data_IF_733969279141
#
_entry.id   IF_733969279141
#
_cell.length_a   1.000
_cell.length_b   1.000
_cell.length_c   1.000
_cell.angle_alpha   90.00
_cell.angle_beta   90.00
_cell.angle_gamma   90.00
#
_symmetry.space_group_name_H-M   'P 1'
#
loop_
_entity.id
_entity.type
_entity.pdbx_description
1 polymer ?
#
# COMPACT_ATOMS: atom_id res chain seq x y z
N UNK A 1 -10.30 -14.31 30.06
CA UNK A 1 -11.45 -13.74 30.91
C UNK A 1 -12.29 -13.71 29.86
N UNK A 2 -13.44 -13.93 29.73
CA UNK A 2 -14.66 -13.47 28.53
C UNK A 2 -15.00 -12.26 28.98
N UNK A 3 -15.42 -11.75 27.90
CA UNK A 3 -16.19 -10.22 27.83
C UNK A 3 -17.99 -10.58 27.65
N UNK A 4 -18.72 -9.78 28.19
CA UNK A 4 -19.88 -10.22 27.68
C UNK A 4 -20.36 -8.30 27.10
N UNK A 5 -20.67 -8.25 26.51
CA UNK A 5 -21.57 -7.29 25.48
C UNK A 5 -22.82 -6.81 25.41
N UNK A 6 -23.36 -6.23 26.09
CA UNK A 6 -25.11 -6.25 26.30
C UNK A 6 -25.69 -7.87 26.62
N UNK A 7 -25.17 -8.31 27.02
CA UNK A 7 -25.19 -10.17 27.31
C UNK A 7 -24.95 -10.84 26.28
N UNK A 8 -24.33 -10.38 25.25
CA UNK A 8 -23.81 -11.39 24.33
C UNK A 8 -21.84 -11.61 24.64
N UNK A 9 -21.94 -12.92 24.86
CA UNK A 9 -20.67 -13.43 25.33
C UNK A 9 -19.08 -13.30 24.34
N UNK A 10 -18.27 -12.77 24.81
CA UNK A 10 -17.12 -12.64 23.71
C UNK A 10 -16.48 -13.61 24.10
N UNK A 11 -15.56 -14.72 23.48
CA UNK A 11 -15.52 -16.10 24.08
C UNK A 11 -14.02 -15.79 24.25
N UNK A 12 -13.04 -16.16 25.08
CA UNK A 12 -11.72 -15.89 25.13
C UNK A 12 -10.94 -16.62 23.80
N UNK A 13 -11.75 -17.81 23.05
CA UNK A 13 -10.49 -18.03 22.31
C UNK A 13 -10.87 -17.14 20.64
N UNK A 14 -12.10 -16.28 20.62
CA UNK A 14 -12.35 -15.16 19.41
C UNK A 14 -11.41 -14.27 19.94
N UNK A 15 -11.20 -13.75 21.36
CA UNK A 15 -10.30 -12.55 21.60
C UNK A 15 -8.73 -13.08 20.52
N UNK A 16 -8.45 -14.01 21.26
CA UNK A 16 -7.21 -14.57 20.72
C UNK A 16 -7.48 -14.69 19.21
N UNK A 17 -8.21 -15.35 18.72
CA UNK A 17 -7.73 -14.93 16.95
C UNK A 17 -8.12 -13.92 16.75
N UNK A 18 -8.20 -13.01 17.03
CA UNK A 18 -8.25 -11.52 16.74
C UNK A 18 -6.81 -11.18 16.98
N UNK A 19 -6.13 -10.99 18.22
CA UNK A 19 -4.87 -11.17 18.66
C UNK A 19 -4.10 -11.51 17.27
N UNK A 20 -4.52 -12.85 16.76
CA UNK A 20 -3.55 -13.02 15.77
C UNK A 20 -3.70 -12.85 14.20
N UNK A 21 -4.64 -12.10 13.91
CA UNK A 21 -4.96 -11.95 13.13
C UNK A 21 -4.38 -10.64 12.85
N UNK A 22 -4.63 -9.41 13.66
CA UNK A 22 -3.91 -8.13 14.42
C UNK A 22 -2.34 -8.22 14.34
N UNK A 23 -1.78 -9.35 14.55
CA UNK A 23 -0.31 -9.22 15.24
C UNK A 23 0.62 -9.49 13.64
N UNK A 24 0.59 -9.57 13.01
CA UNK A 24 1.52 -9.32 11.42
C UNK A 24 1.52 -7.62 11.41
N UNK A 25 0.26 -7.42 11.22
CA UNK A 25 0.42 -5.78 11.20
C UNK A 25 0.96 -4.57 12.44
N UNK A 26 0.58 -5.13 13.51
CA UNK A 26 1.02 -4.49 14.95
C UNK A 26 2.65 -4.92 14.74
N UNK A 27 3.11 -5.98 14.88
CA UNK A 27 4.59 -5.72 14.65
C UNK A 27 5.10 -5.17 13.63
N UNK A 28 4.72 -5.07 12.64
CA UNK A 28 5.63 -3.78 11.82
C UNK A 28 5.75 -2.56 12.12
N UNK A 29 4.46 -2.16 12.06
CA UNK A 29 4.11 -0.80 12.93
C UNK A 29 4.83 -0.41 14.42
N UNK A 30 4.99 -1.46 15.53
CA UNK A 30 5.49 -1.14 16.52
C UNK A 30 6.55 -2.12 16.86
N UNK A 31 7.48 -2.14 15.25
CA UNK A 31 8.51 -3.39 15.87
C UNK A 31 9.92 -2.49 16.89
N UNK A 32 9.82 -1.07 17.74
CA UNK A 32 10.42 -0.44 18.41
C UNK A 32 9.88 -0.58 19.35
N UNK A 33 9.00 -0.95 20.24
CA UNK A 33 8.85 -1.44 21.35
C UNK A 33 9.11 -2.94 21.96
N UNK A 34 9.29 -2.49 23.54
CA UNK A 34 9.57 -4.34 23.85
C UNK A 34 8.51 -4.98 23.81
N UNK A 35 8.85 -6.48 23.77
CA UNK A 35 8.15 -7.42 23.35
C UNK A 35 6.60 -7.53 24.44
N UNK A 36 6.88 -7.45 25.75
CA UNK A 36 5.88 -7.48 26.84
C UNK A 36 4.90 -6.20 26.64
N UNK A 37 5.32 -5.05 26.31
CA UNK A 37 4.14 -3.86 26.24
C UNK A 37 3.51 -4.08 24.89
N UNK A 38 4.03 -4.70 23.61
CA UNK A 38 3.47 -5.08 22.61
C UNK A 38 2.65 -6.12 22.51
N UNK A 39 2.68 -6.65 23.74
CA UNK A 39 1.73 -8.29 23.73
C UNK A 39 0.40 -7.26 24.33
N UNK A 40 0.66 -6.48 25.42
CA UNK A 40 -0.31 -6.03 26.34
C UNK A 40 -1.45 -5.22 25.60
N UNK A 41 -0.59 -4.64 24.95
CA UNK A 41 -1.37 -3.38 24.17
C UNK A 41 -2.25 -4.10 22.83
N UNK A 42 -1.31 -5.06 21.92
CA UNK A 42 -1.96 -5.91 21.39
C UNK A 42 -3.51 -6.75 21.63
N UNK A 43 -3.10 -7.38 22.92
CA UNK A 43 -4.37 -7.95 23.49
C UNK A 43 -5.83 -6.84 24.10
N UNK A 44 -5.29 -5.76 24.48
CA UNK A 44 -6.03 -4.55 24.65
C UNK A 44 -6.91 -4.05 23.55
N UNK A 45 -6.33 -3.71 22.24
CA UNK A 45 -6.78 -3.80 21.19
C UNK A 45 -7.81 -4.93 20.30
N UNK A 46 -6.98 -5.63 20.53
CA UNK A 46 -7.92 -6.93 20.03
C UNK A 46 -9.27 -6.80 20.89
N UNK A 47 -9.32 -7.15 22.35
CA UNK A 47 -10.92 -6.59 23.00
C UNK A 47 -11.64 -5.90 22.66
N UNK A 48 -10.98 -4.84 22.01
CA UNK A 48 -11.51 -3.60 21.83
C UNK A 48 -12.26 -3.53 20.57
N UNK A 49 -11.69 -4.47 19.54
CA UNK A 49 -12.32 -4.59 18.34
C UNK A 49 -13.48 -5.70 18.52
N UNK A 50 -13.29 -6.29 19.40
CA UNK A 50 -14.15 -7.37 19.23
C UNK A 50 -15.54 -7.16 19.80
N UNK A 51 -15.23 -6.11 20.82
CA UNK A 51 -16.25 -5.05 21.75
C UNK A 51 -17.12 -4.33 20.40
N UNK A 52 -16.72 -3.42 19.85
CA UNK A 52 -16.85 -3.22 18.80
C UNK A 52 -17.77 -3.86 17.61
N UNK A 53 -16.94 -4.86 17.02
CA UNK A 53 -17.12 -5.63 16.23
C UNK A 53 -19.06 -6.49 16.84
N UNK A 54 -19.47 -6.46 17.81
CA UNK A 54 -20.66 -7.24 18.36
C UNK A 54 -21.63 -5.74 18.49
N UNK A 55 -20.77 -4.44 19.06
CA UNK A 55 -21.88 -3.57 18.97
C UNK A 55 -22.73 -3.32 17.95
N UNK A 56 -21.34 -2.94 16.68
CA UNK A 56 -22.04 -2.83 15.57
C UNK A 56 -22.99 -3.86 14.69
N UNK A 57 -22.61 -5.27 15.04
CA UNK A 57 -23.20 -6.17 14.53
C UNK A 57 -24.67 -6.11 15.20
N UNK A 58 -24.90 -5.64 16.78
CA UNK A 58 -26.06 -5.70 17.17
C UNK A 58 -27.33 -4.60 17.11
N UNK A 59 -26.22 -3.44 16.25
CA UNK A 59 -26.74 -2.21 16.38
C UNK A 59 -27.25 -2.15 14.56
N UNK A 60 -26.23 -3.30 13.89
CA UNK A 60 -26.87 -3.65 12.39
C UNK A 60 -28.49 -4.53 12.40
N UNK A 61 -27.62 -5.28 13.14
CA UNK A 61 -29.46 -6.14 13.55
C UNK A 61 -30.68 -5.92 14.06
N UNK A 62 -30.52 -4.81 14.56
CA UNK A 62 -31.44 -4.19 15.41
C UNK A 62 -32.19 -3.46 14.41
N UNK A 63 -31.42 -2.44 13.82
CA UNK A 63 -31.67 -0.81 13.45
C UNK A 63 -30.93 -1.11 12.04
N UNK A 64 -30.61 -2.27 11.20
CA UNK A 64 -30.04 -1.98 9.67
C UNK A 64 -30.94 -2.52 8.73
N UNK A 65 -30.99 -1.75 7.83
CA UNK A 65 -31.86 -2.04 6.34
C UNK A 65 -31.75 -3.67 6.16
N UNK A 66 -32.99 -4.14 5.18
CA UNK A 66 -32.70 -5.40 5.18
C UNK A 66 -32.06 -5.55 3.45
N UNK A 67 -31.30 -6.68 4.11
CA UNK A 67 -30.54 -7.23 2.74
C UNK A 67 -31.34 -8.46 1.86
N UNK A 68 -31.38 -7.60 0.22
CA UNK A 68 -32.66 -8.50 -0.69
C UNK A 68 -31.60 -10.26 -1.03
N UNK A 69 -32.30 -11.05 -0.73
CA UNK A 69 -31.74 -12.45 -0.60
C UNK A 69 -31.24 -12.23 -1.96
N UNK A 70 -31.36 -12.16 -2.82
CA UNK A 70 -30.39 -12.07 -4.48
C UNK A 70 -28.81 -11.67 -4.06
N UNK A 71 -28.98 -10.47 -3.46
CA UNK A 71 -27.73 -10.22 -2.79
C UNK A 71 -26.51 -11.17 -2.13
N UNK A 72 -27.37 -11.63 -1.28
CA UNK A 72 -26.51 -12.76 -0.51
C UNK A 72 -26.37 -14.32 -1.36
N UNK A 73 -26.95 -14.62 -2.49
CA UNK A 73 -26.94 -15.26 -2.87
C UNK A 73 -26.10 -15.41 -3.99
N UNK A 74 -25.84 -14.11 -4.70
CA UNK A 74 -24.73 -13.80 -5.62
C UNK A 74 -23.62 -13.53 -4.98
N UNK A 75 -23.49 -12.79 -3.67
CA UNK A 75 -21.94 -12.82 -2.54
C UNK A 75 -21.81 -14.66 -2.58
N UNK A 76 -22.83 -15.35 -2.03
CA UNK A 76 -22.31 -16.56 -2.21
C UNK A 76 -21.74 -17.77 -3.30
N UNK A 77 -22.34 -17.25 -4.04
CA UNK A 77 -22.09 -17.88 -5.84
C UNK A 77 -20.41 -17.12 -5.84
N UNK A 78 -20.15 -15.97 -5.24
CA UNK A 78 -18.48 -15.25 -5.83
C UNK A 78 -17.78 -15.91 -4.92
N UNK A 79 -18.10 -16.14 -3.64
CA UNK A 79 -17.18 -16.70 -2.76
C UNK A 79 -17.27 -17.99 -3.19
N UNK A 80 -17.88 -18.92 -3.64
CA UNK A 80 -17.28 -20.66 -4.34
C UNK A 80 -16.91 -20.51 -5.36
N UNK A 81 -17.12 -19.25 -5.70
CA UNK A 81 -16.18 -19.01 -7.51
C UNK A 81 -14.48 -19.34 -7.07
N UNK A 82 -14.18 -18.63 -5.92
CA UNK A 82 -13.09 -19.16 -5.31
C UNK A 82 -11.82 -19.97 -4.85
N UNK A 83 -12.83 -21.18 -4.72
CA UNK A 83 -12.49 -22.54 -4.40
C UNK A 83 -12.96 -23.54 -6.10
N UNK A 84 -11.63 -23.98 -5.42
CA UNK A 84 -12.02 -25.80 -6.40
C UNK A 84 -12.91 -26.42 -5.97
N UNK A 85 -13.24 -26.74 -4.34
CA UNK A 85 -13.98 -27.49 -3.67
C UNK A 85 -14.66 -26.95 -2.85
N UNK A 86 -16.04 -27.40 -2.97
CA UNK A 86 -17.04 -26.76 -1.64
C UNK A 86 -16.54 -27.21 -0.42
N UNK A 87 -16.16 -28.43 -0.27
CA UNK A 87 -15.87 -28.71 1.01
C UNK A 87 -14.29 -28.27 2.08
N UNK A 88 -13.94 -27.53 0.64
CA UNK A 88 -12.65 -26.80 0.90
C UNK A 88 -12.79 -25.62 1.88
N UNK A 89 -14.11 -25.07 1.22
CA UNK A 89 -14.66 -23.86 1.43
C UNK A 89 -15.14 -24.40 2.95
N UNK A 90 -16.04 -25.22 3.08
CA UNK A 90 -16.71 -25.42 4.66
C UNK A 90 -15.52 -25.79 5.30
N UNK A 91 -14.56 -26.41 5.09
CA UNK A 91 -13.72 -26.28 5.83
C UNK A 91 -12.97 -25.10 6.55
N UNK A 92 -12.47 -24.64 5.92
CA UNK A 92 -11.68 -23.54 6.30
C UNK A 92 -12.95 -22.05 6.72
N UNK A 93 -14.00 -22.10 6.52
CA UNK A 93 -15.24 -21.26 7.60
C UNK A 93 -15.47 -21.83 8.46
N UNK A 94 -15.09 -23.36 8.86
CA UNK A 94 -15.23 -23.43 9.83
C UNK A 94 -16.70 -23.78 9.83
N UNK A 95 -17.85 -24.06 8.86
CA UNK A 95 -19.23 -24.26 8.47
C UNK A 95 -19.41 -25.52 8.13
N UNK A 96 -20.71 -26.08 8.15
CA UNK A 96 -21.80 -27.37 7.62
C UNK A 96 -22.39 -26.94 6.61
N UNK A 97 -22.64 -26.06 5.73
CA UNK A 97 -23.34 -25.68 4.59
C UNK A 97 -23.65 -24.74 4.09
N UNK A 98 -24.43 -24.33 3.23
CA UNK A 98 -24.38 -22.82 2.75
C UNK A 98 -25.69 -21.75 3.45
N UNK A 99 -26.20 -22.53 4.20
CA UNK A 99 -27.10 -21.72 5.06
C UNK A 99 -26.31 -21.05 5.76
N UNK A 100 -25.11 -21.24 6.70
CA UNK A 100 -24.91 -21.12 7.73
C UNK A 100 -24.01 -19.88 6.87
N UNK A 101 -23.26 -19.93 5.87
CA UNK A 101 -22.71 -18.94 5.15
C UNK A 101 -23.43 -17.69 5.13
N UNK A 102 -24.49 -18.35 4.01
CA UNK A 102 -25.34 -17.04 3.80
C UNK A 102 -26.00 -16.14 5.04
N UNK A 103 -26.32 -16.94 6.09
CA UNK A 103 -26.40 -16.06 7.37
C UNK A 103 -25.20 -14.80 7.88
N UNK A 104 -24.45 -15.41 7.79
CA UNK A 104 -22.87 -14.80 8.19
C UNK A 104 -22.50 -13.41 6.91
N UNK A 105 -22.66 -13.71 5.55
CA UNK A 105 -23.07 -12.82 4.45
C UNK A 105 -23.62 -11.70 4.86
N UNK A 106 -25.15 -12.18 5.21
CA UNK A 106 -26.29 -11.79 5.68
C UNK A 106 -26.22 -10.17 6.38
N UNK A 107 -25.46 -11.02 7.95
CA UNK A 107 -25.24 -10.35 9.04
C UNK A 107 -24.12 -9.23 8.29
N UNK A 108 -22.79 -9.53 7.56
CA UNK A 108 -21.87 -8.69 7.35
C UNK A 108 -22.51 -7.54 6.11
N UNK A 109 -23.06 -7.96 5.50
CA UNK A 109 -24.17 -6.94 4.53
C UNK A 109 -24.53 -6.09 4.86
N UNK A 110 -25.60 -5.96 6.69
CA UNK A 110 -26.40 -5.33 7.06
C UNK A 110 -25.20 -4.59 7.77
N UNK A 111 -24.29 -4.68 8.55
CA UNK A 111 -23.08 -4.06 9.01
C UNK A 111 -22.65 -3.01 7.53
N UNK A 112 -22.40 -3.50 6.74
CA UNK A 112 -22.10 -2.54 5.38
C UNK A 112 -22.69 -1.82 5.26
N UNK A 113 -24.08 -1.96 5.45
CA UNK A 113 -25.42 -0.97 4.69
C UNK A 113 -25.69 -0.01 6.09
N UNK A 114 -25.45 -0.59 7.01
CA UNK A 114 -25.54 0.50 8.57
C UNK A 114 -24.67 1.37 8.40
N UNK A 115 -23.37 0.50 8.10
CA UNK A 115 -22.15 2.14 8.15
C UNK A 115 -22.09 3.20 6.69
N UNK A 116 -22.76 2.88 5.79
CA UNK A 116 -23.27 3.27 4.52
C UNK A 116 -24.12 4.18 4.98
N UNK A 117 -25.34 4.13 5.94
CA UNK A 117 -26.03 4.95 6.00
C UNK A 117 -25.68 5.90 6.92
N UNK A 118 -25.05 5.47 8.38
CA UNK A 118 -24.09 6.65 8.61
C UNK A 118 -23.22 7.36 8.00
N UNK A 119 -22.79 7.23 6.76
CA UNK A 119 -21.81 8.15 6.05
C UNK A 119 -22.34 8.93 4.49
N UNK A 120 -23.95 8.27 4.85
CA UNK A 120 -25.11 8.54 3.35
C UNK A 120 -25.53 10.82 3.67
N UNK A 121 -25.35 11.03 5.01
CA UNK A 121 -25.85 12.33 4.99
C UNK A 121 -24.88 13.58 5.58
N UNK A 122 -23.67 12.83 5.08
CA UNK A 122 -22.73 13.70 5.37
C UNK A 122 -22.66 14.77 4.65
N UNK A 123 -22.05 16.02 4.62
CA UNK A 123 -21.74 17.23 4.11
C UNK A 123 -20.99 16.78 3.10
N UNK A 124 -20.27 17.10 1.42
CA UNK A 124 -19.10 16.95 0.89
C UNK A 124 -18.31 18.22 1.67
N UNK A 125 -17.01 17.18 1.04
CA UNK A 125 -15.62 18.13 1.66
C UNK A 125 -16.09 19.66 1.20
N UNK A 126 -15.82 20.61 1.60
CA UNK A 126 -16.38 22.13 1.30
C UNK A 126 -14.65 22.78 0.90
N UNK A 127 -14.83 23.52 -0.24
CA UNK A 127 -13.51 23.84 -0.74
C UNK A 127 -12.16 24.47 0.05
N UNK A 128 -12.59 24.89 1.45
CA UNK A 128 -11.98 25.81 2.25
C UNK A 128 -11.21 23.94 3.00
N UNK A 129 -11.86 23.05 3.12
CA UNK A 129 -11.05 21.66 3.87
C UNK A 129 -10.27 20.96 2.80
N UNK A 130 -10.69 20.99 1.59
CA UNK A 130 -9.86 20.33 0.29
C UNK A 130 -8.57 21.36 0.58
N UNK A 131 -8.51 22.32 0.42
CA UNK A 131 -7.51 23.47 0.96
C UNK A 131 -6.66 23.18 1.71
N UNK A 132 -6.93 23.05 2.96
CA UNK A 132 -6.28 23.13 3.79
C UNK A 132 -5.74 21.71 3.76
N UNK A 133 -6.00 20.87 3.51
CA UNK A 133 -5.71 19.36 3.58
C UNK A 133 -4.69 19.45 1.99
N UNK A 134 -4.42 20.39 1.46
CA UNK A 134 -3.42 20.19 0.22
C UNK A 134 -2.81 21.09 1.14
N UNK A 135 -2.85 22.08 1.73
CA UNK A 135 -1.71 23.14 2.20
C UNK A 135 -0.71 22.58 3.60
N UNK A 136 -1.85 21.41 4.43
CA UNK A 136 -1.05 20.58 5.59
C UNK A 136 -0.40 19.42 5.23
N UNK A 137 -0.15 18.72 3.77
CA UNK A 137 -0.23 17.66 3.53
C UNK A 137 0.93 17.68 1.83
N UNK A 138 1.58 18.91 2.39
CA UNK A 138 2.31 19.03 0.97
C UNK A 138 3.45 17.69 0.38
N UNK A 139 3.46 17.56 1.59
CA UNK A 139 4.71 16.71 1.09
C UNK A 139 4.12 15.07 0.36
N UNK A 140 2.72 14.64 1.05
CA UNK A 140 2.58 13.70 -0.24
C UNK A 140 1.92 14.06 -1.64
N UNK A 141 2.23 15.55 -1.94
CA UNK A 141 1.98 15.61 -3.56
C UNK A 141 3.49 16.24 -3.59
N UNK A 142 4.18 15.95 -3.62
CA UNK A 142 5.50 16.29 -4.20
C UNK A 142 6.28 15.04 -5.05
N UNK A 143 6.17 15.64 -6.63
CA UNK A 143 7.00 14.90 -6.99
C UNK A 143 8.52 14.30 -6.68
N UNK A 144 8.99 13.33 -6.85
CA UNK A 144 10.44 12.80 -6.50
C UNK A 144 11.33 13.72 -7.97
N UNK A 145 12.41 14.18 -7.52
CA UNK A 145 13.46 14.02 -8.68
C UNK A 145 13.22 13.62 -10.21
N UNK A 146 13.17 13.62 -10.88
CA UNK A 146 13.49 13.13 -11.44
C UNK A 146 14.33 13.56 -13.06
N UNK A 147 15.41 12.42 -13.59
CA UNK A 147 16.56 11.93 -14.37
C UNK A 147 16.30 12.25 -15.79
N UNK A 148 16.61 12.67 -16.55
CA UNK A 148 16.74 11.87 -18.02
C UNK A 148 17.79 11.13 -18.14
N UNK A 149 18.24 9.91 -18.36
CA UNK A 149 19.02 9.50 -18.22
C UNK A 149 19.42 8.18 -19.44
N UNK A 150 20.80 7.87 -19.81
CA UNK A 150 21.18 7.32 -20.60
C UNK A 150 22.13 6.57 -20.09
N UNK A 151 22.76 5.01 -20.87
CA UNK A 151 23.77 4.49 -19.99
C UNK A 151 24.38 3.71 -21.23
N UNK A 152 25.98 3.31 -20.51
CA UNK A 152 26.75 2.54 -21.88
C UNK A 152 26.65 0.88 -20.34
N UNK A 153 26.14 -0.20 -20.74
CA UNK A 153 26.67 -0.96 -19.72
C UNK A 153 27.51 -1.98 -20.36
N UNK A 154 28.05 -3.01 -19.76
CA UNK A 154 28.93 -4.00 -20.06
C UNK A 154 28.90 -4.89 -19.04
N UNK A 155 27.63 -6.16 -19.36
CA UNK A 155 27.43 -6.86 -18.49
C UNK A 155 28.23 -8.34 -18.08
N UNK A 156 28.68 -8.08 -16.71
CA UNK A 156 29.33 -9.49 -16.58
C UNK A 156 28.63 -10.57 -16.32
N UNK A 157 28.21 -11.50 -16.55
CA UNK A 157 28.10 -13.03 -16.83
C UNK A 157 28.30 -14.20 -17.47
N UNK A 158 28.13 -15.16 -17.12
CA UNK A 158 28.41 -16.74 -17.63
C UNK A 158 29.43 -17.06 -19.11
N UNK A 159 29.22 -15.58 -19.90
CA UNK A 159 29.55 -15.84 -21.31
C UNK A 159 30.30 -14.35 -21.70
N UNK A 160 30.69 -13.70 -20.40
CA UNK A 160 31.75 -12.24 -20.30
C UNK A 160 32.41 -11.83 -18.74
N UNK A 161 33.40 -12.60 -18.48
CA UNK A 161 33.96 -12.38 -17.79
C UNK A 161 34.50 -11.03 -16.77
N UNK A 162 34.33 -10.22 -15.94
CA UNK A 162 34.68 -8.84 -15.51
C UNK A 162 35.72 -7.81 -15.99
N UNK A 163 36.97 -8.77 -16.51
CA UNK A 163 38.35 -8.58 -17.09
C UNK A 163 37.71 -7.74 -18.38
N UNK A 164 36.82 -8.59 -19.26
CA UNK A 164 36.24 -8.50 -20.60
C UNK A 164 35.79 -7.44 -20.61
N UNK A 165 34.69 -7.45 -19.40
CA UNK A 165 33.72 -6.47 -19.51
C UNK A 165 34.46 -5.27 -19.05
N UNK A 166 35.31 -5.05 -18.64
CA UNK A 166 35.80 -3.79 -18.05
C UNK A 166 36.89 -3.14 -18.84
N UNK A 167 38.02 -4.21 -19.78
CA UNK A 167 38.34 -3.85 -20.97
C UNK A 167 37.26 -2.56 -22.05
N UNK A 168 36.22 -3.63 -22.35
CA UNK A 168 35.11 -3.06 -23.19
C UNK A 168 34.81 -1.54 -23.13
N UNK A 169 34.32 -1.40 -21.33
CA UNK A 169 33.77 -0.36 -21.20
C UNK A 169 34.88 0.54 -21.16
N UNK A 170 36.22 0.36 -20.46
CA UNK A 170 37.49 1.61 -20.53
C UNK A 170 37.53 2.38 -21.98
N UNK A 171 37.08 1.28 -22.73
CA UNK A 171 37.57 1.97 -24.15
C UNK A 171 36.40 2.64 -24.63
N UNK A 172 35.45 2.72 -24.05
CA UNK A 172 34.08 3.23 -24.45
C UNK A 172 34.65 4.81 -23.50
N UNK A 173 34.85 4.63 -22.72
CA UNK A 173 34.91 5.85 -22.07
C UNK A 173 36.46 6.76 -22.16
N UNK A 174 37.51 6.43 -22.50
CA UNK A 174 38.22 6.80 -23.49
C UNK A 174 38.03 7.44 -24.64
N UNK A 175 36.79 7.03 -25.37
CA UNK A 175 36.62 7.62 -26.88
C UNK A 175 36.25 8.81 -26.42
N UNK A 176 34.72 8.75 -25.23
CA UNK A 176 34.02 9.64 -24.71
C UNK A 176 34.87 10.87 -23.94
N UNK A 177 36.14 10.45 -23.12
CA UNK A 177 37.23 11.85 -23.34
C UNK A 177 38.10 12.15 -23.81
N UNK A 178 37.81 11.86 -25.16
CA UNK A 178 38.43 12.01 -26.57
C UNK A 178 37.42 13.15 -27.12
N UNK A 179 36.29 12.89 -26.60
CA UNK A 179 35.42 13.93 -27.24
C UNK A 179 34.25 13.39 -28.16
N UNK A 180 34.26 12.31 -28.34
CA UNK A 180 33.21 11.27 -29.00
C UNK A 180 31.59 12.02 -28.63
N UNK A 181 30.85 11.72 -29.14
CA UNK A 181 29.25 12.21 -29.01
C UNK A 181 29.14 10.84 -28.26
N UNK A 182 28.41 10.89 -27.03
CA UNK A 182 27.78 9.82 -26.29
C UNK A 182 26.90 9.05 -26.99
N UNK A 183 26.46 9.00 -27.78
CA UNK A 183 25.06 8.38 -28.56
C UNK A 183 25.92 7.67 -29.34
N UNK A 184 26.75 7.94 -30.00
CA UNK A 184 27.68 7.29 -30.77
C UNK A 184 28.60 6.39 -30.69
N UNK A 185 28.70 6.42 -28.66
CA UNK A 185 29.48 5.45 -28.04
C UNK A 185 28.53 4.77 -27.35
N UNK A 186 27.49 5.01 -27.51
CA UNK A 186 26.48 4.10 -26.76
C UNK A 186 26.00 3.06 -28.16
N UNK A 187 25.79 3.72 -29.22
CA UNK A 187 25.90 2.30 -30.01
C UNK A 187 26.27 1.51 -30.35
N UNK A 188 27.99 1.45 -30.28
CA UNK A 188 29.03 1.00 -30.52
C UNK A 188 29.43 0.12 -29.68
N UNK A 189 28.95 0.25 -27.99
CA UNK A 189 29.89 -0.51 -26.99
C UNK A 189 28.48 -0.92 -25.94
N UNK A 190 27.38 -0.28 -26.25
CA UNK A 190 26.61 -0.83 -25.31
C UNK A 190 25.72 -2.01 -25.37
N UNK A 191 25.59 -2.96 -24.17
CA UNK A 191 25.01 -4.28 -24.53
C UNK A 191 23.72 -3.94 -24.51
N UNK A 192 23.13 -3.14 -24.19
CA UNK A 192 21.77 -2.73 -23.87
C UNK A 192 21.08 -2.55 -25.36
N UNK A 193 20.46 -3.82 -26.25
CA UNK A 193 20.41 -3.52 -27.66
C UNK A 193 19.25 -2.91 -27.51
N UNK A 194 18.11 -3.27 -27.05
CA UNK A 194 17.12 -2.29 -27.05
C UNK A 194 16.46 -1.26 -27.08
N UNK A 195 16.75 -0.85 -26.15
CA UNK A 195 16.69 0.75 -25.41
C UNK A 195 17.77 1.67 -26.25
N UNK A 196 19.05 1.16 -27.06
CA UNK A 196 20.05 1.95 -27.59
C UNK A 196 20.45 2.86 -25.88
N UNK A 197 20.32 1.83 -24.82
CA UNK A 197 20.98 2.73 -23.85
C UNK A 197 20.05 3.97 -23.23
N UNK A 198 19.27 3.98 -23.64
CA UNK A 198 17.91 5.28 -23.05
C UNK A 198 17.41 4.51 -22.10
N UNK A 199 17.31 5.15 -21.19
CA UNK A 199 16.71 4.87 -19.97
C UNK A 199 15.13 5.94 -19.25
N UNK A 200 15.16 6.97 -20.24
CA UNK A 200 14.13 7.66 -19.94
C UNK A 200 14.47 8.44 -18.71
N UNK A 201 13.26 8.84 -18.19
CA UNK A 201 12.78 9.51 -16.85
C UNK A 201 13.16 8.63 -15.61
N UNK A 202 13.66 8.93 -14.54
CA UNK A 202 13.96 7.99 -14.04
C UNK A 202 13.85 8.29 -12.64
N UNK A 203 13.35 7.92 -11.50
CA UNK A 203 13.13 8.28 -10.37
C UNK A 203 13.87 7.49 -8.83
N UNK A 204 14.28 8.05 -7.69
CA UNK A 204 14.83 7.34 -6.85
C UNK A 204 13.94 5.75 -6.74
N UNK A 205 14.75 5.02 -6.47
CA UNK A 205 13.84 4.12 -5.91
C UNK A 205 13.28 2.76 -7.15
N UNK A 206 14.02 3.40 -8.69
CA UNK A 206 13.75 2.79 -9.76
C UNK A 206 14.63 1.92 -10.39
N UNK A 207 15.90 2.31 -9.92
CA UNK A 207 17.52 1.44 -10.75
C UNK A 207 17.51 0.73 -9.26
N UNK A 208 18.84 0.33 -9.56
CA UNK A 208 19.92 -0.69 -8.12
C UNK A 208 20.34 1.06 -7.09
N UNK A 209 20.55 0.96 -7.09
CA UNK A 209 21.39 1.84 -5.63
C UNK A 209 22.42 2.16 -6.27
N UNK A 210 23.09 0.98 -6.46
CA UNK A 210 24.67 1.85 -7.10
C UNK A 210 24.20 2.76 -8.39
N UNK A 211 23.55 2.64 -9.13
CA UNK A 211 22.82 2.92 -9.95
C UNK A 211 22.56 4.37 -9.98
N UNK A 212 21.94 4.30 -9.01
CA UNK A 212 21.32 6.11 -8.60
C UNK A 212 22.31 6.47 -7.84
N UNK A 213 22.92 6.18 -6.74
CA UNK A 213 23.27 6.94 -6.18
C UNK A 213 25.23 7.62 -7.24
N UNK A 214 25.16 7.42 -8.57
CA UNK A 214 26.21 7.57 -9.38
C UNK A 214 25.11 9.13 -9.98
N UNK A 215 24.31 8.67 -10.76
CA UNK A 215 23.27 9.47 -11.78
C UNK A 215 22.61 10.48 -10.70
N UNK A 216 22.54 10.03 -9.83
CA UNK A 216 21.77 11.56 -8.69
C UNK A 216 22.52 12.63 -8.16
N UNK A 217 23.81 12.28 -7.92
CA UNK A 217 25.08 12.93 -8.00
C UNK A 217 25.60 13.96 -9.53
N UNK A 218 24.85 13.20 -10.50
CA UNK A 218 25.58 14.13 -11.54
C UNK A 218 24.48 15.30 -11.95
N UNK A 219 25.11 16.40 -12.86
CA UNK A 219 24.72 17.60 -13.39
C UNK A 219 23.81 17.37 -14.25
N UNK A 220 23.27 17.79 -14.58
CA UNK A 220 22.61 17.84 -16.32
C UNK A 220 23.70 17.70 -17.51
N UNK A 221 23.72 17.22 -18.41
CA UNK A 221 24.88 17.37 -19.24
C UNK A 221 25.89 16.53 -18.60
N UNK A 222 26.57 16.23 -17.75
CA UNK A 222 27.47 15.41 -17.20
C UNK A 222 27.21 13.85 -17.29
N UNK A 223 28.72 13.18 -17.65
CA UNK A 223 28.64 11.98 -17.98
C UNK A 223 29.76 11.21 -16.66
N UNK A 224 29.14 10.56 -16.33
CA UNK A 224 29.98 9.87 -15.27
C UNK A 224 31.51 9.27 -15.28
N UNK A 225 32.29 9.20 -14.44
CA UNK A 225 32.88 7.88 -14.66
C UNK A 225 32.48 6.47 -14.66
N UNK A 226 33.81 5.23 -14.93
CA UNK A 226 33.15 4.27 -14.96
C UNK A 226 32.78 3.66 -13.46
N UNK A 227 31.29 2.99 -13.44
CA UNK A 227 30.98 2.53 -11.98
C UNK A 227 30.40 1.44 -12.13
N UNK A 228 30.28 0.69 -10.65
CA UNK A 228 29.82 -0.90 -10.75
C UNK A 228 28.52 -1.12 -10.38
N UNK A 229 27.98 -2.06 -11.28
CA UNK A 229 26.84 -2.64 -10.01
C UNK A 229 26.28 -3.74 -10.52
N UNK A 230 25.54 -4.98 -9.44
CA UNK A 230 25.57 -6.13 -9.51
C UNK A 230 25.36 -6.68 -10.95
N UNK A 231 25.16 -5.91 -12.06
CA UNK A 231 24.72 -6.34 -13.59
C UNK A 231 25.91 -6.06 -14.47
N UNK A 232 27.09 -5.58 -13.87
CA UNK A 232 28.59 -4.86 -15.11
C UNK A 232 28.96 -3.80 -14.88
N UNK A 233 29.16 -3.22 -15.90
CA UNK A 233 30.36 -2.16 -15.79
C UNK A 233 29.36 -0.99 -16.63
N UNK A 234 29.23 0.12 -15.67
CA UNK A 234 28.33 1.22 -16.54
C UNK A 234 29.01 2.34 -16.30
N UNK A 235 28.86 3.22 -17.72
CA UNK A 235 28.99 4.56 -17.74
C UNK A 235 27.36 5.48 -18.11
N UNK A 236 27.06 6.27 -17.26
CA UNK A 236 25.90 7.39 -17.77
C UNK A 236 25.82 8.46 -17.78
N UNK A 237 24.62 8.58 -18.16
CA UNK A 237 24.72 10.41 -18.90
C UNK A 237 23.18 11.13 -18.24
N UNK A 238 23.08 11.94 -18.12
CA UNK A 238 22.28 12.52 -17.31
C UNK A 238 21.82 14.01 -18.63
N UNK A 239 21.13 13.47 -19.25
CA UNK A 239 20.44 14.86 -20.22
C UNK A 239 19.64 15.58 -19.83
N UNK A 240 19.04 15.71 -18.20
CA UNK A 240 18.00 16.75 -17.83
C UNK A 240 17.93 16.34 -16.38
N UNK A 241 17.31 17.21 -15.35
CA UNK A 241 17.02 16.88 -14.13
C UNK A 241 15.89 18.12 -14.20
N UNK A 242 15.06 17.58 -13.43
CA UNK A 242 13.30 17.75 -12.96
C UNK A 242 13.27 17.79 -11.97
N UNK A 243 13.87 18.93 -10.94
CA UNK A 243 13.58 18.90 -9.76
C UNK A 243 12.32 18.30 -9.56
N UNK A 244 12.44 17.91 -7.85
CA UNK A 244 11.24 17.82 -7.42
C UNK A 244 10.29 18.77 -7.05
N UNK A 245 9.31 18.62 -7.45
CA UNK A 245 7.44 19.64 -7.48
C UNK A 245 6.48 19.28 -6.71
N UNK A 246 6.07 20.49 -6.12
CA UNK A 246 4.71 19.93 -5.44
C UNK A 246 3.75 19.93 -6.63
N UNK A 247 2.88 18.78 -6.57
CA UNK A 247 1.52 19.11 -7.82
C UNK A 247 0.99 20.01 -7.71
N UNK A 248 0.22 21.01 -8.55
CA UNK A 248 -0.58 22.35 -8.67
C UNK A 248 -1.85 21.47 -7.65
N UNK A 249 -2.37 22.86 -6.99
CA UNK A 249 -3.39 22.06 -6.31
C UNK A 249 -4.88 21.90 -6.99
N UNK A 250 -4.57 22.50 -8.45
CA UNK A 250 -5.77 21.97 -9.62
C UNK A 250 -5.41 20.53 -9.79
N UNK A 251 -4.49 19.70 -10.08
CA UNK A 251 -4.14 18.49 -10.63
C UNK A 251 -4.50 17.69 -9.26
N UNK A 252 -4.23 17.98 -8.56
CA UNK A 252 -4.68 16.79 -7.52
C UNK A 252 -6.19 17.47 -6.33
N UNK A 253 -6.80 17.79 -6.82
CA UNK A 253 -7.90 18.53 -6.25
C UNK A 253 -8.81 17.49 -6.30
N UNK A 254 -9.14 16.57 -7.11
CA UNK A 254 -9.88 15.52 -7.33
C UNK A 254 -10.20 14.41 -6.56
N UNK A 255 -8.51 14.03 -5.92
CA UNK A 255 -7.62 13.23 -4.96
C UNK A 255 -7.99 13.33 -3.98
N UNK A 256 -7.74 14.71 -3.42
CA UNK A 256 -7.57 15.26 -2.05
C UNK A 256 -9.48 15.27 -1.46
N UNK A 257 -10.09 15.73 -2.88
CA UNK A 257 -11.49 15.17 -2.35
C UNK A 257 -12.28 14.26 -1.97
N UNK A 258 -11.51 13.16 -2.47
CA UNK A 258 -11.91 11.94 -2.20
C UNK A 258 -11.00 11.19 -0.70
N UNK A 259 -9.83 11.84 -0.35
CA UNK A 259 -9.31 12.07 0.78
C UNK A 259 -9.92 12.36 2.05
N UNK A 260 -10.17 13.55 1.99
CA UNK A 260 -10.83 14.56 3.36
C UNK A 260 -12.50 13.74 3.00
N UNK A 261 -12.69 13.18 2.10
CA UNK A 261 -14.52 12.59 2.05
C UNK A 261 -13.92 11.12 2.71
N UNK A 262 -13.03 10.55 2.62
CA UNK A 262 -13.04 9.37 3.27
C UNK A 262 -12.72 9.48 4.62
N UNK A 263 -11.95 10.45 4.83
CA UNK A 263 -11.69 10.95 6.38
C UNK A 263 -12.63 11.19 7.81
N UNK A 264 -13.57 12.55 6.41
CA UNK A 264 -15.07 12.24 7.24
C UNK A 264 -15.89 11.36 7.51
N UNK A 265 -15.97 10.59 6.34
CA UNK A 265 -16.43 9.29 6.88
C UNK A 265 -15.84 8.05 7.88
N UNK A 266 -14.47 8.24 8.06
CA UNK A 266 -14.08 7.29 9.10
C UNK A 266 -14.22 7.75 10.76
N UNK A 267 -14.21 9.42 10.93
CA UNK A 267 -14.62 10.39 12.08
C UNK A 267 -16.13 10.12 12.16
N UNK A 268 -17.18 10.11 11.20
CA UNK A 268 -18.12 9.68 11.67
C UNK A 268 -18.96 8.28 11.86
N UNK A 269 -18.16 7.39 11.16
CA UNK A 269 -17.92 5.75 12.01
C UNK A 269 -17.37 5.89 13.17
N UNK A 270 -16.12 6.43 13.51
CA UNK A 270 -15.76 6.37 14.87
C UNK A 270 -16.48 6.96 15.93
N UNK A 271 -17.23 8.09 15.87
CA UNK A 271 -17.89 8.76 16.55
C UNK A 271 -19.76 8.18 16.47
N UNK A 272 -19.74 7.08 15.62
CA UNK A 272 -20.94 6.14 15.35
C UNK A 272 -20.75 5.03 16.87
N UNK A 273 -19.44 4.45 16.44
CA UNK A 273 -19.33 3.22 17.33
C UNK A 273 -18.70 3.92 18.92
N UNK A 274 -18.58 4.71 19.01
CA UNK A 274 -18.14 5.86 21.10
C UNK A 274 -19.19 5.75 20.81
N UNK A 275 -20.82 6.32 19.95
CA UNK A 275 -21.65 6.46 21.03
C UNK A 275 -22.04 4.73 21.15
N UNK A 276 -22.16 4.28 20.58
CA UNK A 276 -22.38 2.95 20.47
C UNK A 276 -22.18 2.54 22.34
N UNK A 277 -20.60 2.38 22.00
CA UNK A 277 -20.24 1.74 23.45
C UNK A 277 -20.27 2.46 24.54
N UNK A 278 -20.75 4.05 24.72
CA UNK A 278 -20.67 4.92 25.78
C UNK A 278 -22.03 3.91 26.63
N UNK A 279 -23.36 3.92 25.56
CA UNK A 279 -24.93 3.29 25.94
C UNK A 279 -24.25 1.35 26.05
N UNK A 280 -23.46 0.71 26.14
CA UNK A 280 -23.36 -0.49 26.47
C UNK A 280 -22.88 -0.67 27.58
N UNK A 281 -23.76 -1.81 27.90
CA UNK A 281 -23.30 -2.50 29.35
C UNK A 281 -22.29 -3.58 28.96
N UNK A 282 -20.85 -3.40 29.49
CA UNK A 282 -20.09 -4.37 29.10
C UNK A 282 -19.33 -4.67 30.57
N UNK A 283 -19.17 -6.19 30.40
CA UNK A 283 -18.50 -7.00 31.93
C UNK A 283 -18.10 -7.52 31.54
N UNK A 284 -16.73 -7.93 32.28
CA UNK A 284 -15.89 -8.65 32.49
C UNK A 284 -15.81 -10.08 33.51
N UNK A 285 -16.14 -11.29 32.85
CA UNK A 285 -16.03 -12.15 33.52
C UNK A 285 -15.08 -13.33 33.15
#
# INVERSE_FOLDING_TARGET
MALIVNGEKIEDSAIRQEVERLRPDYERVFAGQKAEEREAQLLEWSRENMIEKVLINQEAQKNGDKVPPENVQAALKRLKEQYDDTEQLYKELKVENDEQIKEEIEKQMKVELRLLQVCKNLPKPSQEAIRKYYEENQEQFKSGERLRVAHIVKYVNWQTDEQTAYEAISRAYEELKNGAAFEAVVDKYTDCADSGGDLGFVTRGQMVEEFEDVVFNLGAGQVSDIFRTRFGFHIAKVYAREPATVAAFEDVKGRITEMVKKQTNSEAIDNFIDGLKSEAKIEEV
#
